data_IF_529629808243
#
_entry.id   IF_529629808243
#
_cell.length_a   1.000
_cell.length_b   1.000
_cell.length_c   1.000
_cell.angle_alpha   90.00
_cell.angle_beta   90.00
_cell.angle_gamma   90.00
#
_symmetry.space_group_name_H-M   'P 1'
#
loop_
_entity.id
_entity.type
_entity.pdbx_description
1 polymer ?
#
# COMPACT_ATOMS: atom_id res chain seq x y z
N UNK A 1 3.32 14.63 -10.27
CA UNK A 1 2.60 13.78 -9.12
C UNK A 1 3.26 12.04 -9.46
N UNK A 2 3.30 11.71 -10.94
CA UNK A 2 3.83 10.36 -11.14
C UNK A 2 4.50 9.65 -10.45
N UNK A 3 5.66 10.21 -9.85
CA UNK A 3 6.86 9.58 -9.13
C UNK A 3 6.55 9.04 -7.86
N UNK A 4 5.75 9.90 -7.06
CA UNK A 4 4.56 8.94 -5.90
C UNK A 4 3.99 8.16 -6.14
N UNK A 5 3.30 7.69 -7.45
CA UNK A 5 2.68 6.96 -7.92
C UNK A 5 3.28 5.68 -8.04
N UNK A 6 4.21 5.93 -8.47
CA UNK A 6 5.66 5.05 -8.98
C UNK A 6 5.99 4.10 -8.03
N UNK A 7 6.46 4.99 -6.76
CA UNK A 7 7.13 4.41 -5.36
C UNK A 7 6.08 3.76 -4.67
N UNK A 8 4.46 4.02 -4.48
CA UNK A 8 3.49 3.47 -3.94
C UNK A 8 3.37 2.02 -4.72
N UNK A 9 3.30 1.86 -5.86
CA UNK A 9 3.01 0.49 -6.63
C UNK A 9 4.14 -0.41 -6.54
N UNK A 10 5.21 0.27 -6.12
CA UNK A 10 6.95 -0.46 -6.07
C UNK A 10 6.25 -1.15 -4.72
N UNK A 11 6.19 -0.92 -3.43
CA UNK A 11 5.88 -1.00 -2.35
C UNK A 11 4.78 -2.21 -2.16
N UNK A 12 3.69 -1.85 -3.18
CA UNK A 12 2.42 -2.81 -2.78
C UNK A 12 3.01 -4.22 -3.56
N UNK A 13 3.74 -3.83 -5.01
CA UNK A 13 4.44 -4.94 -5.33
C UNK A 13 5.49 -6.34 -4.36
N UNK A 14 6.24 -4.99 -4.01
CA UNK A 14 6.63 -5.95 -3.14
C UNK A 14 6.32 -6.91 -1.37
N UNK A 15 4.97 -5.76 -0.96
CA UNK A 15 4.46 -6.73 -0.11
C UNK A 15 3.74 -7.88 -0.60
N UNK A 16 3.07 -7.29 -1.90
CA UNK A 16 2.33 -8.35 -2.59
C UNK A 16 3.69 -9.79 -2.70
N UNK A 17 4.41 -9.42 -3.25
CA UNK A 17 5.38 -10.72 -3.59
C UNK A 17 6.26 -11.20 -2.05
N UNK A 18 5.94 -10.57 -0.86
CA UNK A 18 6.58 -10.56 0.26
C UNK A 18 5.72 -12.06 1.16
N UNK A 19 4.65 -11.37 1.02
CA UNK A 19 3.00 -11.52 2.12
C UNK A 19 2.46 -12.36 1.05
N UNK A 20 2.85 -13.49 0.52
CA UNK A 20 2.25 -14.71 -0.66
C UNK A 20 0.83 -14.96 0.28
N UNK A 21 0.87 -15.12 1.59
CA UNK A 21 -0.21 -15.43 2.46
C UNK A 21 -0.58 -14.21 2.84
N UNK A 22 -1.96 -13.51 2.31
CA UNK A 22 -2.88 -12.55 2.60
C UNK A 22 -2.04 -11.92 4.33
N UNK A 23 -1.78 -11.03 4.15
CA UNK A 23 -1.50 -9.90 5.03
C UNK A 23 -2.60 -9.75 6.33
N UNK A 24 -2.31 -10.06 7.50
CA UNK A 24 -3.12 -9.47 8.30
C UNK A 24 -3.56 -8.06 8.15
N UNK A 25 -4.91 -7.52 8.28
CA UNK A 25 -5.42 -6.31 7.92
C UNK A 25 -4.70 -5.74 9.17
N UNK A 26 -3.94 -5.41 10.22
CA UNK A 26 -3.32 -4.75 11.02
C UNK A 26 -1.62 -4.50 10.11
N UNK A 27 -0.84 -5.65 9.62
CA UNK A 27 0.14 -5.28 9.03
C UNK A 27 0.28 -4.26 7.27
N UNK A 28 -0.83 -4.43 6.71
CA UNK A 28 -1.80 -3.34 5.69
C UNK A 28 -2.01 -2.12 6.26
N UNK A 29 -2.47 -2.07 7.52
CA UNK A 29 -3.02 -0.68 8.30
C UNK A 29 -1.46 -0.04 9.15
N UNK A 30 -0.83 -0.74 9.29
CA UNK A 30 0.82 -0.05 9.35
C UNK A 30 1.38 -0.01 8.38
N UNK A 31 1.29 -0.82 7.04
CA UNK A 31 2.28 -0.15 6.39
C UNK A 31 1.37 0.98 5.59
N UNK A 32 0.33 1.35 5.38
CA UNK A 32 -0.27 2.60 5.05
C UNK A 32 0.17 3.50 5.86
N UNK A 33 0.39 3.50 6.92
CA UNK A 33 0.19 4.17 8.17
C UNK A 33 1.91 4.91 7.78
N UNK A 34 2.66 3.91 7.43
CA UNK A 34 4.16 4.19 7.34
C UNK A 34 4.33 5.03 5.72
N UNK A 35 3.43 4.70 4.83
CA UNK A 35 3.23 5.69 3.71
C UNK A 35 2.51 6.88 3.84
N UNK A 36 1.93 7.18 5.03
CA UNK A 36 1.25 8.47 5.24
C UNK A 36 0.15 8.79 4.82
N UNK A 37 -0.81 7.24 5.16
CA UNK A 37 -2.39 7.21 5.60
C UNK A 37 -3.03 6.79 6.05
N UNK A 38 -4.41 6.67 6.38
CA UNK A 38 -4.87 6.90 7.90
C UNK A 38 -5.00 4.75 7.64
N UNK A 39 -5.47 4.22 7.16
CA UNK A 39 -5.57 2.88 6.91
C UNK A 39 -5.05 2.36 5.05
N UNK A 40 -5.33 1.01 5.29
CA UNK A 40 -5.07 0.43 3.81
C UNK A 40 -5.77 0.12 2.49
N UNK A 41 -7.36 0.78 2.90
CA UNK A 41 -8.14 1.15 2.53
C UNK A 41 -8.04 2.32 1.48
N UNK A 42 -7.47 3.43 2.61
CA UNK A 42 -7.09 4.70 2.12
C UNK A 42 -6.07 4.83 0.99
N UNK A 43 -5.13 4.10 1.52
CA UNK A 43 -4.10 3.37 0.92
C UNK A 43 -4.18 3.50 -0.67
N UNK A 44 -5.21 1.81 -0.68
CA UNK A 44 -5.28 1.21 -2.02
C UNK A 44 -5.89 2.59 -3.29
N UNK A 45 -7.28 3.05 -2.57
CA UNK A 45 -7.74 4.09 -3.30
C UNK A 45 -6.80 5.41 -3.79
N UNK A 46 -5.94 5.32 -2.89
CA UNK A 46 -4.94 6.87 -3.55
C UNK A 46 -4.17 5.92 -4.73
N UNK A 47 -3.71 4.66 -4.60
CA UNK A 47 -3.40 4.08 -5.86
C UNK A 47 -4.20 3.68 -6.86
N UNK A 48 -5.35 3.27 -6.85
CA UNK A 48 -6.88 2.38 -7.83
C UNK A 48 -7.51 3.98 -7.89
N UNK A 49 -6.74 5.25 -7.51
CA UNK A 49 -7.68 6.42 -7.84
C UNK A 49 -7.99 6.50 -9.02
N UNK A 50 -9.68 6.81 -9.47
CA UNK A 50 -10.01 7.73 -10.75
C UNK A 50 -8.94 8.51 -11.56
#
# INVERSE_FOLDING_TARGET
MEKKRLALRKLLEAVEKEILKKPDKKTLDRLALLAGFQSWDDFQHALHGE
#
